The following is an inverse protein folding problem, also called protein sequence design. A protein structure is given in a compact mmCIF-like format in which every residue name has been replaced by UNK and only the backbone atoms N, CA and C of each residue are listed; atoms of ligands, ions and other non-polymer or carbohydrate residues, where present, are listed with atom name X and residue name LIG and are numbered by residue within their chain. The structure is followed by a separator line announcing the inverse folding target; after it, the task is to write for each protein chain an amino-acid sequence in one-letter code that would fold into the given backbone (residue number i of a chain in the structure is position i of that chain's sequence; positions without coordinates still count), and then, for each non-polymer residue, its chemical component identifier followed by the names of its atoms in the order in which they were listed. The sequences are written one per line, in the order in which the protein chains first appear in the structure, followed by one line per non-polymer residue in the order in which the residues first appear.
data_IF_100687823437
#
_entry.id   IF_100687823437
#
_cell.length_a   1.000
_cell.length_b   1.000
_cell.length_c   1.000
_cell.angle_alpha   90.00
_cell.angle_beta   90.00
_cell.angle_gamma   90.00
#
_symmetry.space_group_name_H-M   'P 1'
#
loop_
_entity.id
_entity.type
_entity.pdbx_description
1 polymer ?
#
# COMPACT_ATOMS: atom_id res chain seq x y z
N UNK A 1 10.75 -16.51 8.05
CA UNK A 1 9.71 -16.74 6.83
C UNK A 1 9.33 -14.74 6.43
N UNK A 2 9.31 -14.12 7.31
CA UNK A 2 9.16 -12.55 6.90
C UNK A 2 9.95 -11.70 5.58
N UNK A 3 10.70 -12.71 5.10
CA UNK A 3 11.75 -12.55 3.54
C UNK A 3 11.17 -13.43 2.73
N UNK A 4 9.94 -14.45 2.99
CA UNK A 4 9.76 -14.90 1.83
C UNK A 4 10.70 -16.19 1.62
N UNK A 5 11.86 -16.36 2.70
CA UNK A 5 12.78 -17.76 2.32
C UNK A 5 11.93 -18.97 3.46
N UNK A 6 11.31 -19.43 2.58
CA UNK A 6 10.13 -20.37 3.14
C UNK A 6 10.82 -21.68 3.26
N UNK A 7 11.73 -21.87 2.54
CA UNK A 7 12.87 -23.14 2.46
C UNK A 7 13.77 -22.91 3.57
N UNK A 8 14.27 -22.02 3.66
CA UNK A 8 15.27 -21.86 4.78
C UNK A 8 14.71 -21.88 6.42
N UNK A 9 13.47 -21.14 6.15
CA UNK A 9 12.47 -21.41 7.89
C UNK A 9 11.99 -23.08 7.66
N UNK A 10 12.04 -23.35 6.97
CA UNK A 10 11.21 -25.26 7.04
C UNK A 10 12.78 -25.90 7.63
N UNK A 11 13.63 -25.45 6.98
CA UNK A 11 14.75 -26.62 7.70
C UNK A 11 15.06 -25.72 9.47
N UNK A 12 14.72 -24.66 10.22
CA UNK A 12 14.57 -24.12 11.15
C UNK A 12 13.41 -24.91 11.92
N UNK A 13 12.71 -24.88 11.61
CA UNK A 13 11.63 -25.81 12.31
C UNK A 13 12.01 -26.96 12.30
N UNK A 14 11.70 -27.85 10.96
CA UNK A 14 12.65 -29.17 11.06
C UNK A 14 13.62 -29.43 12.31
N UNK A 15 14.74 -29.01 12.32
CA UNK A 15 15.99 -28.94 13.44
C UNK A 15 14.77 -28.62 15.00
N UNK A 16 14.03 -27.73 15.28
CA UNK A 16 13.32 -28.02 16.16
C UNK A 16 12.32 -28.76 16.44
N UNK A 17 11.57 -29.41 15.63
CA UNK A 17 10.72 -30.61 15.77
C UNK A 17 11.40 -31.68 16.40
N UNK A 18 12.74 -31.96 15.71
CA UNK A 18 13.64 -32.65 15.94
C UNK A 18 14.43 -32.75 17.35
N UNK A 19 14.31 -31.85 17.69
CA UNK A 19 14.71 -31.48 19.42
C UNK A 19 14.03 -31.65 20.26
N UNK A 20 12.44 -30.94 19.85
CA UNK A 20 11.37 -31.14 20.81
C UNK A 20 10.06 -31.74 20.06
N UNK A 21 10.20 -33.10 20.09
CA UNK A 21 8.97 -34.21 19.20
C UNK A 21 7.88 -33.81 19.74
N UNK A 22 7.67 -33.41 21.14
CA UNK A 22 6.32 -33.45 21.91
C UNK A 22 5.66 -32.18 21.78
N UNK A 23 6.84 -31.05 21.55
CA UNK A 23 6.36 -29.55 21.16
C UNK A 23 4.94 -29.05 20.04
N UNK A 24 3.96 -28.63 20.67
CA UNK A 24 2.62 -28.74 19.96
C UNK A 24 3.04 -27.67 18.89
N UNK A 25 3.65 -26.55 19.54
CA UNK A 25 3.92 -24.76 18.49
C UNK A 25 4.69 -25.71 17.75
N UNK A 26 5.89 -26.06 17.67
CA UNK A 26 6.41 -26.69 17.03
C UNK A 26 6.58 -27.50 15.63
N UNK A 27 5.52 -28.43 15.95
CA UNK A 27 4.64 -29.28 15.41
C UNK A 27 3.84 -28.89 14.42
N UNK A 28 2.75 -27.29 14.87
CA UNK A 28 1.99 -26.76 14.01
C UNK A 28 2.84 -25.74 12.86
N UNK A 29 4.08 -24.99 13.77
CA UNK A 29 4.84 -23.97 12.77
C UNK A 29 5.47 -24.98 11.44
N UNK A 30 6.32 -26.13 11.97
CA UNK A 30 6.58 -27.08 10.49
C UNK A 30 5.71 -27.07 9.93
N UNK A 31 4.66 -27.91 10.33
CA UNK A 31 3.36 -28.25 9.11
C UNK A 31 2.99 -27.12 8.17
N UNK A 32 2.69 -25.81 9.26
CA UNK A 32 1.83 -24.51 7.85
C UNK A 32 3.04 -24.08 7.43
N UNK A 33 4.42 -24.00 7.76
CA UNK A 33 6.03 -23.83 6.81
C UNK A 33 5.38 -24.41 5.78
N UNK A 34 5.69 -26.14 5.83
CA UNK A 34 5.67 -27.19 5.02
C UNK A 34 4.78 -26.95 3.83
N UNK A 35 3.33 -26.61 4.26
CA UNK A 35 2.26 -26.27 3.71
C UNK A 35 2.73 -25.16 2.22
N UNK A 36 3.42 -24.10 3.04
CA UNK A 36 3.90 -22.98 1.91
C UNK A 36 4.99 -23.29 1.47
N UNK A 37 5.42 -23.85 1.50
CA UNK A 37 7.05 -24.38 0.91
C UNK A 37 6.27 -25.26 -0.40
N UNK A 38 5.49 -26.49 -0.03
CA UNK A 38 4.92 -27.10 -1.06
C UNK A 38 3.49 -26.58 -2.21
N UNK A 39 2.96 -25.63 -1.45
CA UNK A 39 2.12 -24.24 -2.42
C UNK A 39 2.97 -24.08 -3.56
N UNK A 40 3.72 -23.45 -2.70
CA UNK A 40 5.07 -22.19 -3.61
C UNK A 40 6.15 -23.52 -4.78
N UNK A 41 6.04 -24.83 -4.51
CA UNK A 41 6.77 -25.89 -5.53
C UNK A 41 5.64 -26.10 -6.45
N UNK A 42 4.20 -26.08 -6.18
CA UNK A 42 3.47 -26.27 -6.86
C UNK A 42 2.72 -25.21 -7.79
N UNK A 43 3.09 -24.14 -7.37
CA UNK A 43 2.71 -22.79 -8.61
C UNK A 43 3.99 -22.67 -9.20
N UNK A 44 5.36 -22.72 -8.91
CA UNK A 44 6.15 -22.78 -10.15
C UNK A 44 6.13 -23.63 -10.79
N UNK A 45 5.76 -24.89 -9.93
CA UNK A 45 5.88 -25.92 -11.49
C UNK A 45 4.81 -25.78 -12.49
N UNK A 46 3.62 -25.18 -12.20
CA UNK A 46 2.62 -24.99 -12.98
C UNK A 46 2.85 -23.27 -13.75
N UNK A 47 3.23 -23.11 -13.21
CA UNK A 47 3.80 -21.46 -13.80
C UNK A 47 5.14 -21.27 -15.03
N UNK A 48 5.14 -22.69 -15.72
CA UNK A 48 5.60 -22.27 -17.11
C UNK A 48 5.40 -21.71 -18.15
N UNK A 49 6.42 -21.30 -19.51
CA UNK A 49 6.70 -20.16 -19.96
C UNK A 49 4.94 -20.16 -21.01
N UNK A 50 3.82 -20.56 -19.98
CA UNK A 50 2.36 -19.19 -20.81
C UNK A 50 1.79 -17.89 -20.19
N UNK A 51 1.41 -16.98 -21.05
CA UNK A 51 1.21 -16.07 -20.44
C UNK A 51 0.01 -16.33 -19.58
N UNK A 52 0.19 -16.20 -18.04
CA UNK A 52 -0.91 -16.77 -17.59
C UNK A 52 -2.41 -15.55 -17.94
N UNK A 53 -3.24 -16.76 -18.73
CA UNK A 53 -4.34 -15.66 -18.68
C UNK A 53 -4.94 -15.46 -17.38
N UNK A 54 -5.57 -13.93 -17.79
CA UNK A 54 -5.97 -13.36 -16.65
C UNK A 54 -6.81 -13.44 -16.26
N UNK A 55 -7.26 -13.90 -14.64
CA UNK A 55 -8.60 -14.14 -14.38
C UNK A 55 -9.66 -13.55 -14.96
N UNK A 56 -9.74 -12.39 -15.23
CA UNK A 56 -10.96 -11.32 -16.09
C UNK A 56 -11.30 -12.44 -17.19
N UNK A 57 -10.39 -12.36 -18.17
CA UNK A 57 -11.01 -13.60 -19.16
C UNK A 57 -11.84 -14.67 -18.86
N UNK A 58 -11.78 -15.37 -17.09
CA UNK A 58 -12.48 -16.11 -16.42
C UNK A 58 -13.95 -15.92 -15.99
N UNK A 59 -13.86 -14.48 -15.51
CA UNK A 59 -14.88 -13.90 -15.32
C UNK A 59 -15.99 -13.46 -16.03
N UNK A 60 -17.26 -13.98 -15.94
CA UNK A 60 -18.34 -13.49 -16.37
C UNK A 60 -18.83 -12.86 -15.46
N UNK A 61 -18.66 -11.30 -15.67
CA UNK A 61 -19.62 -10.14 -14.20
C UNK A 61 -20.89 -10.14 -14.93
N UNK A 62 -21.63 -10.04 -16.24
CA UNK A 62 -22.26 -10.28 -16.76
C UNK A 62 -23.82 -11.11 -15.87
N UNK A 63 -23.14 -12.33 -16.31
CA UNK A 63 -24.00 -13.29 -15.60
C UNK A 63 -24.49 -13.34 -13.89
N UNK A 64 -23.65 -12.51 -13.22
CA UNK A 64 -23.76 -12.25 -11.71
C UNK A 64 -24.98 -11.56 -11.78
N UNK A 65 -25.34 -12.16 -10.64
CA UNK A 65 -26.99 -11.36 -10.17
C UNK A 65 -26.63 -10.81 -8.92
N UNK A 66 -27.09 -9.73 -8.58
CA UNK A 66 -26.84 -9.10 -7.27
C UNK A 66 -28.53 -9.40 -6.54
N UNK A 67 -27.99 -9.98 -5.38
CA UNK A 67 -29.35 -10.60 -4.38
C UNK A 67 -30.54 -9.65 -4.28
N UNK A 68 -32.31 -9.99 -4.70
CA UNK A 68 -33.00 -8.73 -4.34
C UNK A 68 -33.03 -7.92 -2.76
N UNK A 69 -32.20 -9.01 -1.45
CA UNK A 69 -31.95 -8.69 -0.21
C UNK A 69 -30.82 -7.86 -0.21
N UNK A 70 -29.86 -7.42 -1.07
CA UNK A 70 -29.03 -6.47 -1.14
C UNK A 70 -29.40 -5.17 -1.42
N UNK A 71 -29.05 -4.83 0.07
CA UNK A 71 -29.33 -3.48 0.24
C UNK A 71 -28.24 -1.87 0.47
N UNK A 72 -27.15 -2.85 -0.18
CA UNK A 72 -25.75 -1.88 -0.12
C UNK A 72 -25.60 -0.99 -1.60
N UNK A 73 -24.26 -0.31 -1.34
CA UNK A 73 -24.06 0.21 -2.70
C UNK A 73 -24.04 -0.32 -4.16
N UNK A 74 -25.06 0.30 -4.94
CA UNK A 74 -24.41 -0.31 -6.17
C UNK A 74 -23.78 0.45 -6.99
N UNK A 75 -23.11 0.12 -8.10
CA UNK A 75 -22.89 1.15 -9.60
C UNK A 75 -23.99 1.86 -10.13
N UNK A 76 -23.99 2.71 -10.51
CA UNK A 76 -24.62 3.62 -11.32
C UNK A 76 -24.54 3.35 -13.15
N UNK A 77 -25.21 2.20 -13.54
CA UNK A 77 -24.89 1.83 -14.72
C UNK A 77 -23.16 1.22 -14.85
N UNK A 78 -22.68 0.43 -14.13
CA UNK A 78 -21.86 -0.01 -13.41
C UNK A 78 -20.41 1.21 -13.77
N UNK A 79 -20.96 2.18 -13.38
CA UNK A 79 -19.83 3.42 -12.93
C UNK A 79 -19.58 3.96 -11.56
N UNK A 80 -18.75 4.19 -11.39
CA UNK A 80 -18.44 4.81 -9.79
C UNK A 80 -18.75 6.30 -9.77
N UNK A 81 -20.10 6.60 -8.71
CA UNK A 81 -20.40 8.18 -8.79
C UNK A 81 -20.12 8.83 -6.84
N UNK A 82 -19.77 9.75 -7.08
CA UNK A 82 -19.48 10.49 -5.66
C UNK A 82 -20.33 10.16 -4.95
N UNK A 83 -22.07 9.53 -4.99
CA UNK A 83 -23.25 9.23 -4.36
C UNK A 83 -22.78 7.63 -4.01
N UNK A 84 -22.40 6.75 -5.16
CA UNK A 84 -22.19 5.16 -4.69
C UNK A 84 -20.19 5.70 -3.20
N UNK A 85 -19.64 6.31 -3.70
CA UNK A 85 -18.40 6.56 -3.18
C UNK A 85 -18.87 6.53 -1.40
N UNK A 86 -19.67 7.78 -1.41
CA UNK A 86 -20.31 8.02 0.17
C UNK A 86 -21.48 6.84 0.65
N UNK A 87 -21.88 6.32 -0.01
CA UNK A 87 -22.76 5.34 0.69
C UNK A 87 -21.54 3.86 0.77
N UNK A 88 -20.76 3.54 -0.22
CA UNK A 88 -19.94 3.03 0.31
C UNK A 88 -19.16 3.23 1.24
N UNK A 89 -18.47 4.59 1.91
CA UNK A 89 -17.63 4.16 3.10
C UNK A 89 -18.26 4.76 4.10
N UNK A 90 -19.94 5.14 4.07
CA UNK A 90 -20.67 4.78 5.27
C UNK A 90 -21.02 3.24 5.08
N UNK A 91 -21.21 2.18 4.26
CA UNK A 91 -21.28 1.15 4.47
C UNK A 91 -20.35 -0.03 5.40
N UNK A 92 -19.06 0.76 5.00
CA UNK A 92 -17.79 0.06 5.57
C UNK A 92 -17.81 0.42 7.06
N UNK A 93 -18.12 1.80 7.28
CA UNK A 93 -17.92 2.75 8.22
C UNK A 93 -18.54 1.44 9.62
N UNK A 94 -20.18 1.18 9.16
CA UNK A 94 -20.89 -0.36 9.22
C UNK A 94 -20.36 -1.31 9.52
N UNK A 95 -19.37 -1.65 8.97
CA UNK A 95 -19.01 -2.96 8.93
C UNK A 95 -19.44 -4.08 7.98
N UNK A 96 -20.40 -3.48 6.83
CA UNK A 96 -20.59 -4.40 5.90
C UNK A 96 -19.83 -4.52 4.82
N UNK A 97 -20.26 -5.81 4.28
CA UNK A 97 -19.40 -5.72 3.10
C UNK A 97 -20.33 -5.50 1.48
N UNK A 98 -19.46 -4.83 0.63
CA UNK A 98 -19.70 -4.26 -0.42
C UNK A 98 -20.10 -5.53 -1.24
N UNK A 99 -21.37 -5.58 -2.25
CA UNK A 99 -21.52 -7.22 -2.76
C UNK A 99 -20.27 -7.49 -3.98
N UNK A 100 -20.20 -8.63 -4.42
CA UNK A 100 -19.36 -8.84 -5.48
C UNK A 100 -18.92 -9.11 -6.53
N UNK A 101 -20.36 -8.44 -7.24
CA UNK A 101 -20.37 -7.94 -8.74
C UNK A 101 -19.67 -6.55 -8.55
N UNK A 102 -20.02 -5.58 -7.99
CA UNK A 102 -19.47 -4.48 -7.61
C UNK A 102 -18.06 -4.19 -7.56
N UNK A 103 -17.92 -5.47 -6.84
CA UNK A 103 -16.30 -5.39 -5.89
C UNK A 103 -15.40 -5.47 -7.18
N UNK A 104 -15.73 -6.83 -8.12
CA UNK A 104 -15.46 -7.19 -9.66
C UNK A 104 -14.83 -5.83 -10.44
N UNK A 105 -16.58 -5.93 -10.70
CA UNK A 105 -16.73 -4.12 -11.69
C UNK A 105 -15.53 -3.30 -11.36
N UNK A 106 -15.41 -2.92 -10.03
CA UNK A 106 -14.32 -1.95 -9.39
C UNK A 106 -12.87 -2.24 -10.11
N UNK A 107 -12.37 -3.88 -10.03
CA UNK A 107 -11.20 -3.83 -10.15
C UNK A 107 -11.01 -4.23 -11.73
N UNK A 108 -12.14 -4.84 -12.41
CA UNK A 108 -12.17 -4.65 -13.85
C UNK A 108 -11.40 -3.31 -14.43
N UNK A 109 -12.19 -2.78 -14.23
CA UNK A 109 -12.25 -1.24 -14.38
C UNK A 109 -10.71 -0.34 -14.07
N UNK A 110 -10.46 -0.67 -12.77
CA UNK A 110 -9.22 0.04 -11.88
C UNK A 110 -8.15 -0.46 -12.74
N UNK A 111 -8.21 -1.57 -13.03
CA UNK A 111 -7.14 -2.50 -13.91
C UNK A 111 -6.99 -2.08 -15.34
N UNK A 112 -7.81 -1.52 -15.92
CA UNK A 112 -7.88 -0.93 -17.38
C UNK A 112 -7.39 0.29 -17.54
N UNK A 113 -7.56 1.28 -16.32
CA UNK A 113 -6.97 2.78 -16.08
C UNK A 113 -5.46 2.36 -15.66
N UNK A 114 -5.21 1.58 -14.60
CA UNK A 114 -3.85 1.75 -14.09
C UNK A 114 -3.24 1.10 -15.28
N UNK A 115 -3.06 0.28 -15.96
CA UNK A 115 -2.39 -0.20 -17.32
C UNK A 115 -2.27 0.65 -18.28
N UNK A 116 -2.92 1.85 -18.28
CA UNK A 116 -2.79 2.89 -19.11
C UNK A 116 -1.42 3.74 -18.76
N UNK A 117 -1.18 3.76 -17.90
CA UNK A 117 -0.49 4.83 -16.89
C UNK A 117 1.41 4.39 -17.34
N UNK A 118 1.68 5.55 -17.50
CA UNK A 118 3.32 4.93 -17.61
C UNK A 118 3.92 4.80 -15.83
N UNK A 119 5.06 4.16 -15.60
CA UNK A 119 5.32 3.16 -14.60
C UNK A 119 6.07 5.06 -13.82
N UNK A 120 6.64 5.83 -14.33
CA UNK A 120 6.81 7.09 -13.56
C UNK A 120 5.60 8.01 -14.27
N UNK A 121 4.83 8.46 -13.34
CA UNK A 121 3.60 9.25 -13.11
C UNK A 121 3.87 10.78 -13.35
N UNK A 122 3.69 11.09 -14.40
CA UNK A 122 4.16 12.62 -14.26
C UNK A 122 3.45 13.82 -14.19
N UNK A 123 2.89 14.80 -13.18
CA UNK A 123 1.89 15.81 -13.16
C UNK A 123 2.52 17.38 -13.31
N UNK A 124 1.48 18.06 -13.94
CA UNK A 124 1.71 19.94 -13.41
C UNK A 124 1.20 20.36 -12.79
N UNK A 125 1.48 20.84 -11.27
CA UNK A 125 0.31 21.50 -10.25
C UNK A 125 0.75 22.90 -10.80
N UNK A 126 -0.73 23.27 -11.05
CA UNK A 126 -0.57 25.10 -11.58
C UNK A 126 -0.42 25.93 -10.19
N UNK A 127 0.15 27.27 -10.27
CA UNK A 127 0.37 27.93 -9.03
C UNK A 127 -0.48 28.01 -8.06
N UNK A 128 -2.18 27.79 -8.37
CA UNK A 128 -2.77 27.95 -7.60
C UNK A 128 -3.78 26.51 -6.95
N UNK A 129 -3.07 25.40 -7.17
CA UNK A 129 -3.15 24.31 -6.62
C UNK A 129 -2.49 23.51 -5.91
N UNK A 130 -2.90 22.98 -5.03
CA UNK A 130 -2.39 21.84 -3.76
C UNK A 130 -2.60 20.54 -4.19
N UNK A 131 -2.06 19.42 -3.98
CA UNK A 131 -2.07 18.39 -3.54
C UNK A 131 -1.60 17.43 -2.32
N UNK A 132 -2.29 16.47 -1.94
CA UNK A 132 -2.11 16.06 -0.48
C UNK A 132 -0.93 14.97 -0.63
N UNK A 133 -0.37 14.35 -0.02
CA UNK A 133 0.80 12.86 -0.11
C UNK A 133 0.24 12.90 1.32
N UNK A 134 -0.01 11.76 0.85
CA UNK A 134 -0.65 10.24 1.75
C UNK A 134 0.38 9.37 1.79
N UNK A 135 1.31 8.62 2.94
CA UNK A 135 2.07 7.55 3.08
C UNK A 135 1.24 6.62 3.30
N UNK A 136 1.83 5.19 3.98
CA UNK A 136 1.41 4.07 4.59
C UNK A 136 -0.44 4.05 4.52
N UNK A 137 -1.44 3.35 4.92
CA UNK A 137 -2.36 3.27 5.56
C UNK A 137 -2.38 1.86 6.26
N UNK A 138 -1.84 0.43 5.72
CA UNK A 138 -2.28 -0.19 5.85
C UNK A 138 -3.40 -0.68 6.80
N UNK A 139 -4.52 -0.57 5.77
CA UNK A 139 -5.75 -1.54 6.48
C UNK A 139 -6.20 -0.58 7.75
N UNK A 140 -5.85 0.68 7.77
CA UNK A 140 -6.89 1.16 9.36
C UNK A 140 -7.47 2.22 8.41
N UNK A 141 -8.91 1.51 7.82
CA UNK A 141 -10.07 2.05 7.33
C UNK A 141 -10.57 3.50 8.39
N UNK A 142 -10.61 3.15 9.28
CA UNK A 142 -11.56 4.75 10.01
C UNK A 142 -10.30 5.62 10.35
N UNK A 143 -9.40 5.80 10.02
CA UNK A 143 -8.23 6.41 9.90
C UNK A 143 -7.67 7.28 8.58
N UNK A 144 -8.04 6.29 7.47
CA UNK A 144 -8.64 6.57 6.59
C UNK A 144 -9.71 7.77 5.96
N UNK A 145 -10.36 7.39 6.69
CA UNK A 145 -12.22 8.28 6.55
C UNK A 145 -11.55 9.15 7.70
N UNK A 146 -10.73 9.56 8.73
CA UNK A 146 -10.22 10.52 9.14
C UNK A 146 -9.90 11.58 8.37
N UNK A 147 -8.84 11.03 8.07
CA UNK A 147 -8.20 12.00 6.73
C UNK A 147 -9.01 12.58 5.81
N UNK A 148 -9.76 12.10 5.09
CA UNK A 148 -10.87 12.49 4.36
C UNK A 148 -11.97 13.74 5.67
N UNK A 149 -12.39 13.50 6.45
CA UNK A 149 -12.98 14.45 7.64
C UNK A 149 -12.05 15.80 7.52
N UNK A 150 -10.68 15.30 8.19
CA UNK A 150 -9.93 16.34 8.44
C UNK A 150 -9.26 17.70 7.06
N UNK A 151 -9.03 16.94 5.87
CA UNK A 151 -8.77 17.47 4.45
C UNK A 151 -9.43 17.47 3.54
N UNK A 152 -10.38 17.02 3.70
CA UNK A 152 -11.73 17.13 2.51
C UNK A 152 -11.76 16.04 1.75
N UNK A 153 -13.01 15.60 1.34
CA UNK A 153 -13.24 14.15 0.46
C UNK A 153 -12.14 14.91 -1.00
N UNK A 154 -11.78 13.47 -1.58
CA UNK A 154 -11.49 14.00 -2.81
C UNK A 154 -12.02 14.07 -4.17
N UNK A 155 -11.63 15.24 -4.91
CA UNK A 155 -12.38 15.76 -5.91
C UNK A 155 -11.59 16.49 -6.77
N UNK A 156 -11.90 16.92 -7.90
CA UNK A 156 -11.00 17.87 -8.74
C UNK A 156 -11.52 19.34 -8.70
N UNK A 157 -12.25 19.66 -7.60
CA UNK A 157 -12.48 20.83 -6.61
C UNK A 157 -12.58 20.51 -5.16
N UNK A 158 -11.48 20.69 -4.24
CA UNK A 158 -12.00 20.42 -2.61
C UNK A 158 -12.20 22.26 -2.24
N UNK A 159 -13.61 22.66 -1.92
CA UNK A 159 -13.76 24.10 -1.53
C UNK A 159 -13.90 23.76 0.18
N UNK A 160 -13.98 22.51 0.47
CA UNK A 160 -14.17 22.13 2.20
C UNK A 160 -12.93 22.27 3.12
N UNK A 161 -12.69 23.55 3.34
CA UNK A 161 -11.48 23.11 4.80
C UNK A 161 -12.62 24.64 5.19
N UNK A 162 -12.76 24.30 6.68
CA UNK A 162 -14.13 24.65 7.90
C UNK A 162 -13.03 25.76 8.46
N UNK A 163 -11.95 26.57 8.54
CA UNK A 163 -11.15 26.85 9.43
C UNK A 163 -10.69 28.71 8.93
N UNK A 164 -10.95 28.45 7.40
CA UNK A 164 -10.29 29.86 7.12
C UNK A 164 -11.06 30.33 5.44
N UNK A 165 -10.89 31.42 4.82
CA UNK A 165 -11.98 31.84 3.73
C UNK A 165 -11.61 30.93 2.34
N UNK A 166 -12.53 30.67 1.76
CA UNK A 166 -12.14 29.69 0.69
C UNK A 166 -11.37 30.10 -0.60
N UNK A 167 -10.39 29.70 -0.93
CA UNK A 167 -10.34 29.50 -2.34
C UNK A 167 -10.28 28.05 -2.36
N UNK A 168 -11.16 28.02 -3.19
CA UNK A 168 -11.29 26.28 -3.92
C UNK A 168 -10.84 25.87 -4.27
N UNK A 169 -9.47 25.11 -3.42
CA UNK A 169 -8.46 24.54 -3.73
C UNK A 169 -8.38 22.93 -3.92
N UNK A 170 -7.94 22.34 -5.27
CA UNK A 170 -7.85 21.19 -5.68
C UNK A 170 -7.43 20.24 -4.74
N UNK A 171 -8.28 19.60 -4.15
CA UNK A 171 -6.55 18.44 -3.29
C UNK A 171 -7.11 17.05 -3.82
N UNK A 172 -6.10 16.97 -4.79
CA UNK A 172 -5.86 15.55 -5.53
C UNK A 172 -4.92 14.73 -4.11
N UNK A 173 -5.69 13.60 -3.93
CA UNK A 173 -4.31 12.72 -3.24
C UNK A 173 -3.65 12.34 -3.60
N UNK A 174 -2.34 12.25 -3.31
CA UNK A 174 -1.16 10.63 -3.78
C UNK A 174 -1.24 9.84 -2.59
N UNK A 175 -1.72 8.47 -2.72
CA UNK A 175 -1.20 7.87 -1.42
C UNK A 175 -0.19 6.44 -2.06
N UNK A 176 1.15 6.88 -1.84
CA UNK A 176 2.40 6.67 -1.57
C UNK A 176 2.47 5.24 -1.41
N UNK A 177 1.79 3.93 -1.74
CA UNK A 177 1.74 2.52 -1.19
C UNK A 177 1.34 2.35 0.21
N UNK A 178 1.37 0.88 0.40
CA UNK A 178 1.14 0.66 1.46
C UNK A 178 -0.38 0.05 2.16
N UNK A 179 -1.25 0.41 1.18
CA UNK A 179 -2.59 0.51 1.41
C UNK A 179 -3.07 -0.18 2.01
N UNK A 180 -2.76 -1.89 2.09
CA UNK A 180 -3.46 -3.30 2.56
C UNK A 180 -2.44 -3.92 3.74
N UNK A 181 -2.29 -4.80 4.26
CA UNK A 181 -1.39 -5.67 5.00
C UNK A 181 -1.51 -5.07 6.69
N UNK A 182 -1.48 -5.81 7.68
CA UNK A 182 -0.83 -5.41 8.88
C UNK A 182 -2.67 -5.42 9.76
N UNK A 183 -3.43 -4.07 8.98
CA UNK A 183 -5.34 -3.57 9.55
C UNK A 183 -5.65 -4.65 8.90
N UNK A 184 -6.87 -4.81 9.52
CA UNK A 184 -7.48 -6.14 9.36
C UNK A 184 -8.97 -5.36 8.51
N UNK A 185 -9.12 -4.23 8.22
CA UNK A 185 -9.96 -3.45 7.12
C UNK A 185 -9.14 -2.92 6.32
N UNK A 186 -8.35 -3.91 5.37
CA UNK A 186 -7.50 -3.64 4.15
C UNK A 186 -8.33 -3.60 3.22
N UNK A 187 -9.53 -4.44 2.81
CA UNK A 187 -10.73 -4.71 1.68
C UNK A 187 -11.48 -3.26 1.70
N UNK A 188 -12.04 -2.89 3.29
CA UNK A 188 -12.53 -1.77 2.89
C UNK A 188 -12.03 -0.23 2.55
N UNK A 189 -10.24 -0.29 2.80
CA UNK A 189 -9.45 0.53 2.00
C UNK A 189 -9.11 0.79 1.00
N UNK A 190 -8.63 -0.73 0.17
CA UNK A 190 -8.61 -0.55 -1.13
C UNK A 190 -9.18 -0.96 -2.08
N UNK A 191 -10.68 -1.27 -1.96
CA UNK A 191 -12.10 -0.45 -3.23
C UNK A 191 -12.55 0.67 -2.51
N UNK A 192 -12.37 1.43 -1.64
CA UNK A 192 -12.18 2.99 -1.13
C UNK A 192 -11.31 3.41 -2.10
N UNK A 193 -9.97 3.38 -2.05
CA UNK A 193 -8.80 3.93 -3.20
C UNK A 193 -9.23 3.84 -4.69
N UNK A 194 -9.49 2.82 -4.77
CA UNK A 194 -9.96 2.43 -5.80
C UNK A 194 -10.79 2.93 -7.01
N UNK A 195 -12.02 2.96 -5.61
CA UNK A 195 -13.32 3.94 -5.90
C UNK A 195 -13.06 5.46 -6.41
N UNK A 196 -11.96 5.61 -5.69
CA UNK A 196 -11.81 7.29 -5.96
C UNK A 196 -10.87 7.22 -7.22
N UNK A 197 -9.74 6.12 -7.25
CA UNK A 197 -9.51 5.80 -8.66
C UNK A 197 -10.37 6.24 -9.96
N UNK A 198 -11.34 5.60 -9.81
CA UNK A 198 -12.15 5.41 -10.99
C UNK A 198 -12.75 6.64 -11.25
N UNK A 199 -13.50 7.18 -9.68
CA UNK A 199 -14.39 8.77 -9.95
C UNK A 199 -13.46 9.51 -10.01
N UNK A 200 -12.13 9.76 -9.87
CA UNK A 200 -11.05 10.94 -10.10
C UNK A 200 -9.79 10.57 -10.63
N UNK A 201 -9.66 9.58 -12.03
CA UNK A 201 -8.45 9.19 -12.52
C UNK A 201 -7.37 10.16 -13.05
N UNK A 202 -7.37 11.21 -12.88
CA UNK A 202 -6.47 12.35 -12.84
C UNK A 202 -6.19 12.91 -11.90
N UNK A 203 -7.16 12.45 -10.91
CA UNK A 203 -6.82 13.84 -9.75
C UNK A 203 -6.94 13.37 -8.60
N UNK A 204 -6.86 11.70 -8.33
CA UNK A 204 -6.67 10.55 -7.55
C UNK A 204 -5.16 9.77 -7.94
N UNK A 205 -4.21 9.71 -6.94
CA UNK A 205 -3.06 8.36 -7.23
C UNK A 205 -2.69 8.21 -6.45
N UNK A 206 -2.30 6.50 -7.19
CA UNK A 206 -1.98 5.14 -6.44
C UNK A 206 -0.51 4.97 -6.79
N UNK A 207 0.56 4.56 -5.52
CA UNK A 207 1.86 4.14 -5.86
C UNK A 207 1.80 3.01 -5.42
N UNK A 208 2.78 2.20 -6.09
CA UNK A 208 2.65 0.94 -5.36
C UNK A 208 3.79 0.66 -4.36
N UNK A 209 3.59 0.08 -3.24
CA UNK A 209 4.20 -0.35 -1.99
C UNK A 209 4.52 -1.44 -1.96
N UNK A 210 6.06 -1.93 -1.38
CA UNK A 210 5.98 -3.10 -1.29
C UNK A 210 4.78 -4.25 -0.31
N UNK A 211 4.21 -3.64 -0.03
CA UNK A 211 2.75 -4.48 0.32
C UNK A 211 1.36 -4.83 -0.60
N UNK A 212 2.02 -4.22 -1.69
CA UNK A 212 0.60 -4.21 -3.11
C UNK A 212 1.81 -5.94 -3.83
N UNK A 213 2.00 -6.55 -3.18
CA UNK A 213 2.80 -7.69 -3.54
C UNK A 213 2.38 -8.79 -3.07
N UNK A 214 2.48 -9.94 -3.87
CA UNK A 214 1.85 -11.70 -3.47
C UNK A 214 2.67 -11.95 -1.96
N UNK A 215 3.68 -12.23 -1.94
CA UNK A 215 4.64 -12.19 -0.91
C UNK A 215 4.36 -11.69 0.36
N UNK A 216 4.68 -10.07 0.69
CA UNK A 216 3.76 -9.90 1.57
C UNK A 216 2.09 -9.66 1.53
N UNK A 217 1.27 -10.07 0.72
CA UNK A 217 -0.13 -10.18 1.12
C UNK A 217 -0.59 -11.43 1.72
N UNK A 218 0.51 -12.58 1.30
CA UNK A 218 0.26 -14.19 1.65
C UNK A 218 0.59 -14.32 3.27
N UNK A 219 1.47 -13.23 3.81
CA UNK A 219 2.11 -13.48 4.99
C UNK A 219 1.19 -12.48 5.76
N UNK A 220 0.72 -11.40 5.48
CA UNK A 220 0.57 -10.19 6.36
C UNK A 220 -1.03 -9.62 6.27
N UNK A 221 -1.82 -10.30 5.90
CA UNK A 221 -3.24 -10.42 6.13
C UNK A 221 -4.00 -10.14 4.95
N UNK A 222 -3.69 -9.27 3.79
CA UNK A 222 -4.24 -8.86 3.44
C UNK A 222 -5.48 -10.34 1.96
N UNK A 223 -4.41 -11.58 1.72
CA UNK A 223 -4.67 -12.64 1.23
C UNK A 223 -6.05 -13.78 2.19
N UNK A 224 -5.53 -13.28 3.09
CA UNK A 224 -6.60 -13.91 4.03
C UNK A 224 -7.95 -13.27 4.26
N UNK A 225 -7.76 -11.42 4.24
CA UNK A 225 -8.62 -11.23 4.30
C UNK A 225 -10.15 -10.94 3.39
N UNK A 226 -9.10 -10.70 1.61
CA UNK A 226 -9.98 -11.03 1.20
C UNK A 226 -10.52 -12.62 0.77
N UNK A 227 -9.74 -13.74 1.09
CA UNK A 227 -10.63 -14.69 1.03
C UNK A 227 -11.51 -15.24 2.53
N UNK A 228 -11.30 -14.45 2.92
CA UNK A 228 -12.38 -14.53 4.47
C UNK A 228 -13.87 -13.69 3.50
N UNK A 229 -13.71 -12.50 2.91
CA UNK A 229 -14.96 -11.57 2.83
C UNK A 229 -14.99 -11.80 1.01
N UNK A 230 -14.54 -12.79 0.38
CA UNK A 230 -14.98 -12.58 -1.04
C UNK A 230 -14.63 -14.22 -1.40
N UNK A 231 -13.32 -14.27 -2.21
CA UNK A 231 -12.99 -15.45 -2.64
C UNK A 231 -11.48 -15.26 -2.83
N UNK A 232 -11.16 -16.96 -3.57
CA UNK A 232 -9.50 -16.65 -3.72
C UNK A 232 -9.42 -15.75 -5.11
N UNK A 233 -10.33 -16.54 -6.06
CA UNK A 233 -10.39 -15.46 -7.39
C UNK A 233 -10.19 -14.01 -7.33
N UNK A 234 -10.66 -13.37 -6.29
CA UNK A 234 -10.85 -12.03 -5.67
C UNK A 234 -9.78 -11.80 -5.76
N UNK A 235 -8.80 -12.38 -4.72
CA UNK A 235 -7.44 -12.13 -4.85
C UNK A 235 -6.51 -11.86 -5.99
N UNK A 236 -6.60 -13.10 -6.29
CA UNK A 236 -5.87 -13.04 -7.91
C UNK A 236 -5.87 -11.74 -9.09
N UNK A 237 -7.23 -11.77 -9.09
CA UNK A 237 -7.51 -10.25 -9.25
C UNK A 237 -6.94 -9.09 -8.91
N UNK A 238 -6.87 -8.92 -7.57
CA UNK A 238 -5.94 -7.76 -6.73
C UNK A 238 -4.68 -7.76 -7.34
N UNK A 239 -4.08 -9.14 -6.68
CA UNK A 239 -2.78 -9.18 -7.29
C UNK A 239 -2.40 -8.71 -8.75
N UNK A 240 -3.12 -9.00 -10.18
CA UNK A 240 -2.82 -8.53 -11.19
C UNK A 240 -3.17 -6.93 -11.30
N UNK A 241 -4.32 -6.43 -10.14
CA UNK A 241 -4.50 -4.95 -10.53
C UNK A 241 -3.34 -4.30 -9.85
N UNK A 242 -2.63 -5.16 -8.92
CA UNK A 242 -1.55 -4.41 -8.05
C UNK A 242 -0.03 -4.31 -8.60
N UNK A 243 -0.03 -5.49 -9.89
CA UNK A 243 0.80 -4.99 -11.11
C UNK A 243 0.84 -3.91 -11.65
N UNK A 244 -0.07 -3.29 -11.63
CA UNK A 244 -0.57 -2.35 -12.99
C UNK A 244 -0.08 -1.21 -12.01
N UNK A 245 0.03 -1.03 -11.00
CA UNK A 245 0.13 0.23 -10.02
C UNK A 245 1.72 1.01 -10.45
N UNK A 246 1.80 2.10 -10.89
CA UNK A 246 2.61 2.81 -11.15
C UNK A 246 3.96 2.69 -9.69
N UNK A 247 5.28 3.57 -9.79
CA UNK A 247 6.11 2.73 -8.87
C UNK A 247 6.64 4.17 -8.32
N UNK A 248 6.59 5.38 -8.94
CA UNK A 248 6.69 6.31 -8.71
C UNK A 248 6.05 7.38 -9.25
N UNK A 249 5.65 8.84 -8.72
CA UNK A 249 5.25 10.05 -9.59
C UNK A 249 5.93 11.29 -9.13
N UNK A 250 6.67 12.13 -10.87
CA UNK A 250 7.31 13.21 -10.52
C UNK A 250 6.27 14.77 -10.75
N UNK A 251 6.52 15.39 -9.64
CA UNK A 251 5.22 16.23 -9.23
C UNK A 251 6.35 17.83 -10.23
N UNK A 252 5.96 18.79 -11.42
CA UNK A 252 6.67 19.64 -11.84
C UNK A 252 7.93 19.57 -12.57
N UNK A 253 8.43 18.33 -12.60
CA UNK A 253 9.95 18.05 -12.47
C UNK A 253 10.40 18.43 -11.19
N UNK A 254 10.67 18.14 -10.22
CA UNK A 254 11.30 19.00 -9.07
C UNK A 254 10.68 17.78 -7.78
N UNK A 255 9.38 17.27 -7.73
CA UNK A 255 9.50 16.54 -6.63
C UNK A 255 9.46 14.95 -6.83
N UNK A 256 10.04 14.12 -6.79
CA UNK A 256 9.75 12.64 -6.49
C UNK A 256 9.21 11.81 -5.45
N UNK A 257 8.15 11.20 -5.89
CA UNK A 257 7.77 10.36 -4.88
C UNK A 257 7.70 9.04 -5.18
N UNK A 258 8.13 8.29 -4.40
CA UNK A 258 8.32 6.43 -4.29
C UNK A 258 7.88 5.84 -2.93
N UNK A 259 7.64 4.71 -2.64
CA UNK A 259 7.18 4.53 -1.31
C UNK A 259 8.40 3.84 -0.43
N UNK A 260 9.70 3.30 -1.05
CA UNK A 260 10.51 2.83 -0.88
C UNK A 260 11.55 4.11 -0.71
N UNK A 261 12.33 4.29 -1.66
CA UNK A 261 13.53 5.33 -1.66
C UNK A 261 14.51 4.96 -2.95
N UNK A 262 15.80 5.26 -3.06
CA UNK A 262 16.49 5.36 -4.43
C UNK A 262 17.76 4.19 -4.08
N UNK A 263 17.97 3.82 -5.30
CA UNK A 263 18.86 2.98 -5.78
C UNK A 263 20.12 2.46 -5.45
N UNK A 264 20.20 0.90 -5.51
CA UNK A 264 21.43 0.35 -4.78
C UNK A 264 22.51 0.53 -6.48
N UNK A 265 22.21 1.44 -6.93
CA UNK A 265 23.05 1.51 -8.29
C UNK A 265 23.34 3.16 -8.63
N UNK A 266 24.31 3.52 -8.80
CA UNK A 266 24.34 5.11 -9.07
C UNK A 266 24.25 5.23 -10.73
N UNK A 267 23.69 6.38 -11.11
CA UNK A 267 23.27 6.83 -12.39
C UNK A 267 22.46 6.34 -13.30
N UNK A 268 21.36 5.78 -12.07
CA UNK A 268 19.71 5.78 -12.27
C UNK A 268 19.29 7.24 -12.43
N UNK A 269 18.67 7.06 -13.90
CA UNK A 269 17.40 8.90 -14.59
C UNK A 269 16.10 8.27 -14.29
N UNK A 270 15.07 9.61 -14.34
CA UNK A 270 13.96 9.52 -14.29
C UNK A 270 13.76 8.85 -15.70
N UNK A 271 14.30 8.29 -16.65
CA UNK A 271 13.67 7.75 -17.68
C UNK A 271 14.28 6.49 -17.69
N UNK A 272 15.11 5.71 -17.18
CA UNK A 272 15.36 4.48 -16.23
C UNK A 272 13.81 4.18 -16.23
N UNK A 273 13.42 5.00 -14.79
CA UNK A 273 12.11 4.43 -13.81
C UNK A 273 10.84 4.54 -15.11
N UNK A 274 10.80 5.13 -15.81
CA UNK A 274 9.99 5.36 -17.10
C UNK A 274 9.77 3.74 -18.39
N UNK A 275 10.88 3.03 -18.03
CA UNK A 275 11.14 2.17 -18.72
C UNK A 275 10.79 0.90 -17.88
N UNK A 276 10.39 0.40 -16.79
CA UNK A 276 10.63 -0.37 -15.99
C UNK A 276 9.11 -0.99 -16.27
N UNK A 277 9.39 -2.61 -16.48
CA UNK A 277 8.19 -3.23 -16.79
C UNK A 277 8.07 -3.82 -15.76
N UNK A 278 6.72 -3.15 -14.99
CA UNK A 278 5.93 -3.42 -13.86
C UNK A 278 4.55 -4.24 -13.75
N UNK A 279 4.01 -4.67 -14.56
CA UNK A 279 3.30 -5.76 -14.34
C UNK A 279 3.88 -6.47 -14.22
N UNK A 280 4.34 -7.05 -13.23
CA UNK A 280 4.83 -7.93 -12.56
C UNK A 280 5.23 -8.22 -10.99
N UNK A 281 5.26 -9.07 -10.33
CA UNK A 281 5.65 -9.17 -8.83
C UNK A 281 7.36 -8.36 -9.02
N UNK A 282 7.99 -8.06 -8.33
CA UNK A 282 8.97 -7.18 -7.50
C UNK A 282 10.46 -8.54 -7.83
N UNK A 283 11.25 -7.91 -8.66
CA UNK A 283 12.36 -9.03 -8.67
C UNK A 283 13.25 -9.09 -7.23
N UNK A 284 13.95 -9.92 -7.05
CA UNK A 284 15.20 -9.91 -5.46
C UNK A 284 15.95 -8.36 -5.11
N UNK A 285 16.07 -8.06 -6.51
CA UNK A 285 17.11 -6.55 -6.78
C UNK A 285 16.91 -6.13 -7.74
N UNK A 286 17.52 -4.59 -7.90
CA UNK A 286 17.42 -3.82 -8.94
C UNK A 286 16.59 -2.80 -8.77
N UNK A 287 16.07 -1.85 -9.87
CA UNK A 287 15.46 -0.59 -9.87
C UNK A 287 13.85 -0.65 -9.37
N UNK A 288 13.39 -1.70 -9.67
CA UNK A 288 11.83 -2.04 -9.33
C UNK A 288 11.79 -2.35 -7.76
N UNK A 289 12.79 -3.19 -7.48
CA UNK A 289 13.25 -3.67 -5.73
C UNK A 289 12.97 -2.37 -4.90
N UNK A 290 14.33 -1.71 -5.28
CA UNK A 290 14.85 -0.51 -4.70
C UNK A 290 13.76 0.59 -4.67
N UNK A 291 13.09 1.18 -5.80
CA UNK A 291 11.75 1.74 -5.47
C UNK A 291 10.79 1.75 -3.94
N UNK A 292 10.68 0.25 -4.31
CA UNK A 292 9.76 -0.16 -3.13
C UNK A 292 9.87 -0.97 -1.50
N UNK A 293 11.72 -0.87 -1.48
CA UNK A 293 12.10 -1.52 0.00
C UNK A 293 13.63 -0.78 0.12
N UNK A 294 13.93 0.12 0.10
CA UNK A 294 15.36 0.79 0.13
C UNK A 294 14.68 1.63 0.98
N UNK A 295 15.79 2.22 2.48
CA UNK A 295 15.95 2.85 3.41
C UNK A 295 16.53 4.21 3.36
N UNK A 296 16.69 5.40 3.88
CA UNK A 296 17.74 6.47 3.82
C UNK A 296 18.59 5.94 5.01
N UNK A 297 19.86 6.45 5.44
CA UNK A 297 20.55 6.57 6.63
C UNK A 297 21.50 7.20 6.71
N UNK A 298 21.84 7.71 7.45
CA UNK A 298 22.55 9.46 8.01
C UNK A 298 23.38 9.44 7.69
N UNK A 299 24.84 7.96 7.39
CA UNK A 299 25.72 8.27 6.90
C UNK A 299 25.75 7.64 4.97
N UNK A 300 26.95 8.52 5.20
CA UNK A 300 27.17 8.64 3.31
C UNK A 300 27.34 6.77 2.93
N UNK A 301 26.97 6.44 1.77
CA UNK A 301 27.16 5.52 1.21
C UNK A 301 26.27 4.71 1.10
N UNK A 302 25.88 3.55 0.59
CA UNK A 302 25.07 2.48 0.61
C UNK A 302 25.65 0.76 2.13
N UNK A 303 24.72 0.37 2.52
CA UNK A 303 24.79 -0.75 3.38
C UNK A 303 23.84 -1.24 2.45
N UNK A 304 23.81 -2.84 3.18
CA UNK A 304 23.20 -3.67 3.60
C UNK A 304 21.63 -3.63 4.25
N UNK A 305 20.39 -3.32 3.22
CA UNK A 305 19.13 -3.19 4.13
C UNK A 305 18.89 -4.19 4.90
N UNK A 306 18.65 -2.68 6.54
CA UNK A 306 17.99 -3.98 7.93
C UNK A 306 17.14 -4.96 7.46
N UNK A 307 16.25 -5.20 6.43
CA UNK A 307 14.86 -5.45 5.89
C UNK A 307 15.70 -6.59 4.84
N UNK A 308 17.02 -6.83 4.86
CA UNK A 308 17.46 -7.96 4.17
C UNK A 308 17.34 -8.24 2.42
N UNK A 309 16.20 -6.89 2.03
CA UNK A 309 16.16 -6.59 0.54
C UNK A 309 16.43 -5.33 0.28
N UNK A 310 17.29 -5.39 -1.10
CA UNK A 310 17.53 -3.56 -1.62
C UNK A 310 18.59 -3.08 -0.53
N UNK A 311 18.82 -1.82 -0.13
CA UNK A 311 20.23 -1.19 0.38
C UNK A 311 19.24 -0.54 1.23
N UNK A 312 20.47 0.47 2.28
CA UNK A 312 20.36 1.90 2.73
C UNK A 312 20.73 2.55 1.67
N UNK A 313 20.36 4.10 1.48
CA UNK A 313 21.09 5.04 1.41
C UNK A 313 21.41 6.10 1.62
N UNK A 314 22.85 6.86 1.51
CA UNK A 314 23.27 8.09 2.50
C UNK A 314 22.67 9.77 1.47
N UNK A 315 22.88 10.50 2.19
CA UNK A 315 22.48 11.94 2.02
C UNK A 315 23.60 11.98 0.50
N UNK A 316 24.98 11.80 0.48
CA UNK A 316 25.52 11.81 -0.90
C UNK A 316 24.87 11.33 -1.74
N UNK A 317 24.05 9.74 -1.77
CA UNK A 317 23.68 9.28 -2.64
C UNK A 317 22.20 10.07 -2.78
N UNK A 318 21.36 10.66 -2.22
CA UNK A 318 20.07 11.74 -2.45
C UNK A 318 20.78 12.94 -3.35
N UNK A 319 22.07 13.28 -3.07
CA UNK A 319 22.50 14.35 -3.77
C UNK A 319 22.14 14.23 -5.05
N UNK A 320 23.43 13.21 -5.32
CA UNK A 320 24.13 12.87 -6.50
C UNK A 320 22.62 12.81 -7.53
N UNK A 321 21.86 11.53 -7.13
CA UNK A 321 20.73 11.44 -7.49
C UNK A 321 19.79 12.89 -8.10
N UNK A 322 19.65 13.81 -7.37
CA UNK A 322 18.58 14.58 -7.29
C UNK A 322 19.46 15.53 -8.65
N UNK A 323 20.87 15.84 -8.27
CA UNK A 323 21.25 16.57 -9.04
C UNK A 323 21.40 16.51 -10.61
N UNK A 324 21.62 15.01 -10.77
CA UNK A 324 21.72 14.69 -12.36
C UNK A 324 19.99 14.54 -12.59
N UNK A 325 18.67 14.57 -12.05
CA UNK A 325 18.08 14.61 -12.59
C UNK A 325 17.10 15.60 -12.02
N UNK A 326 17.94 16.86 -12.05
CA UNK A 326 17.23 18.14 -11.67
C UNK A 326 15.94 18.12 -10.77
N UNK A 327 16.21 17.67 -9.50
CA UNK A 327 15.17 17.32 -8.96
C UNK A 327 15.51 18.42 -7.72
N UNK A 328 14.56 18.81 -6.80
CA UNK A 328 14.72 19.37 -5.29
C UNK A 328 14.58 18.14 -4.36
N UNK A 329 14.01 17.29 -4.13
CA UNK A 329 13.77 16.75 -2.87
C UNK A 329 13.17 15.45 -3.26
N UNK A 330 13.05 14.65 -2.44
CA UNK A 330 12.25 12.94 -2.81
C UNK A 330 11.71 12.80 -1.77
N UNK A 331 9.77 12.30 -1.58
CA UNK A 331 9.06 11.98 -0.20
C UNK A 331 8.83 10.14 -0.47
N UNK A 332 9.04 10.16 0.58
CA UNK A 332 8.91 8.64 0.57
C UNK A 332 8.04 8.61 1.71
N UNK A 333 7.86 6.56 2.20
CA UNK A 333 6.77 6.32 3.29
C UNK A 333 7.89 5.04 3.73
N UNK A 334 6.95 4.10 3.79
CA UNK A 334 7.49 2.83 4.70
C UNK A 334 8.53 2.38 5.60
N UNK A 335 8.50 3.67 6.32
CA UNK A 335 9.42 3.38 7.70
C UNK A 335 8.33 4.65 8.72
N UNK A 336 7.60 3.90 9.85
CA UNK A 336 7.01 4.32 11.03
C UNK A 336 8.07 5.42 11.58
N UNK A 337 7.21 7.06 11.44
CA UNK A 337 7.89 8.10 12.20
C UNK A 337 6.98 8.33 13.56
N UNK A 338 7.13 8.28 14.55
CA UNK A 338 6.86 9.17 15.99
C UNK A 338 6.12 10.10 15.61
N UNK A 339 6.55 10.76 14.86
CA UNK A 339 5.48 12.14 14.86
C UNK A 339 4.66 12.52 13.22
N UNK A 340 4.57 10.99 12.52
CA UNK A 340 3.84 10.82 11.39
C UNK A 340 4.67 11.14 10.44
N UNK A 341 6.18 12.28 9.97
CA UNK A 341 7.19 12.25 9.38
C UNK A 341 8.69 12.44 9.63
N UNK A 342 9.03 12.76 8.84
CA UNK A 342 10.87 12.50 8.65
C UNK A 342 11.65 13.49 7.93
N UNK A 343 12.56 14.74 8.07
CA UNK A 343 12.79 15.14 7.13
C UNK A 343 14.37 14.62 7.43
N UNK A 344 14.64 14.16 6.41
CA UNK A 344 16.22 13.55 6.54
C UNK A 344 17.48 14.42 5.03
N UNK A 345 18.62 13.62 5.29
CA UNK A 345 19.57 14.47 4.42
C UNK A 345 19.51 15.99 4.27
N UNK A 346 19.49 16.60 4.82
CA UNK A 346 19.36 18.24 4.76
C UNK A 346 18.60 18.79 3.92
N UNK A 347 17.40 18.13 4.11
CA UNK A 347 16.00 18.71 3.87
C UNK A 347 15.82 17.49 2.19
N UNK A 348 16.69 16.87 1.58
CA UNK A 348 16.52 16.56 0.56
C UNK A 348 15.55 15.03 0.43
N UNK A 349 15.01 14.44 1.70
CA UNK A 349 14.50 13.45 1.91
C UNK A 349 13.37 13.14 2.66
N UNK A 350 12.50 12.83 1.90
CA UNK A 350 11.17 13.31 3.44
C UNK A 350 10.68 12.21 3.56
N UNK A 351 10.69 11.67 4.95
CA UNK A 351 9.20 10.52 5.00
C UNK A 351 8.24 10.73 5.36
N UNK A 352 7.45 10.24 4.99
CA UNK A 352 5.74 10.44 5.75
C UNK A 352 5.04 9.52 5.58
N UNK A 353 4.42 9.31 6.72
CA UNK A 353 3.62 8.00 6.88
C UNK A 353 1.91 9.12 7.37
N UNK A 354 1.11 7.81 6.93
CA UNK A 354 -0.40 8.11 7.07
C UNK A 354 -1.18 6.49 8.34
N UNK A 355 -0.42 5.92 8.97
CA UNK A 355 -1.29 4.80 9.89
C UNK A 355 -1.05 5.48 11.08
N UNK A 356 -1.87 6.28 11.41
CA UNK A 356 -1.38 6.63 13.38
C UNK A 356 -1.63 5.23 14.33
N UNK A 357 -0.84 5.29 15.33
CA UNK A 357 -0.95 4.47 16.46
C UNK A 357 -0.74 2.81 15.82
N UNK A 358 0.46 2.79 14.44
CA UNK A 358 0.27 1.86 13.92
C UNK A 358 1.02 0.10 14.43
N UNK A 359 0.29 -0.65 14.38
CA UNK A 359 1.31 -2.50 14.96
C UNK A 359 2.06 -2.88 13.86
N UNK A 360 3.70 -2.73 14.06
CA UNK A 360 4.37 -3.54 13.41
C UNK A 360 4.51 -4.91 13.90
N UNK A 361 3.89 -4.98 14.75
CA UNK A 361 4.02 -6.77 15.51
C UNK A 361 2.96 -7.12 16.70
N UNK A 362 2.66 -8.19 16.62
CA UNK A 362 1.90 -8.89 17.57
C UNK A 362 1.92 -8.86 19.11
N UNK A 363 3.34 -8.42 19.70
CA UNK A 363 3.51 -8.69 20.85
C UNK A 363 3.41 -7.56 21.70
N UNK A 364 2.94 -7.07 20.94
CA UNK A 364 1.79 -5.73 21.94
C UNK A 364 0.47 -6.41 21.76
N UNK A 365 -0.30 -6.65 23.22
CA UNK A 365 -1.51 -7.05 23.36
C UNK A 365 -2.42 -6.35 23.50
N UNK A 366 -3.22 -5.74 22.06
CA UNK A 366 -4.47 -5.03 21.03
C UNK A 366 -5.45 -5.34 22.27
N UNK A 367 -5.20 -6.01 23.14
CA UNK A 367 -6.66 -6.64 23.89
C UNK A 367 -6.89 -5.57 24.84
N UNK A 368 -6.23 -4.34 24.78
CA UNK A 368 -6.50 -2.83 25.98
C UNK A 368 -6.81 -1.84 24.87
N UNK A 369 -7.44 -0.80 24.64
CA UNK A 369 -7.74 -0.03 24.14
C UNK A 369 -6.80 1.25 24.80
N UNK A 370 -5.82 1.27 23.75
CA UNK A 370 -4.72 2.70 24.33
C UNK A 370 -3.30 1.70 24.93
N UNK A 371 -2.90 0.85 25.24
CA UNK A 371 -1.82 0.62 25.71
C UNK A 371 -0.48 0.19 25.11
N UNK A 372 -0.79 -0.58 23.80
CA UNK A 372 0.28 -1.36 23.47
C UNK A 372 0.17 -1.14 21.99
N UNK A 373 0.74 0.09 21.26
CA UNK A 373 0.80 0.66 19.92
C UNK A 373 1.92 1.09 19.91
N UNK A 374 2.70 1.22 18.89
CA UNK A 374 3.62 2.40 18.75
C UNK A 374 3.28 3.71 19.32
N UNK A 375 2.30 3.94 19.56
CA UNK A 375 1.94 5.10 20.12
C UNK A 375 2.40 6.62 18.65
N UNK A 376 2.38 6.25 17.64
CA UNK A 376 3.05 7.08 16.35
C UNK A 376 1.53 8.50 16.34
N UNK A 377 2.07 9.31 16.17
CA UNK A 377 1.27 10.13 15.31
C UNK A 377 1.04 9.50 13.86
N UNK A 378 0.50 9.82 12.80
CA UNK A 378 0.31 10.15 11.58
C UNK A 378 0.96 11.65 11.00
N UNK A 379 0.75 11.67 9.83
CA UNK A 379 1.13 12.47 8.69
C UNK A 379 0.50 12.48 7.37
N UNK A 380 -0.07 13.49 6.84
CA UNK A 380 0.15 14.20 5.32
C UNK A 380 0.66 15.28 4.92
N UNK A 381 1.24 15.51 3.86
CA UNK A 381 1.94 16.54 3.05
C UNK A 381 0.50 17.40 2.34
N UNK A 382 1.12 18.72 2.17
CA UNK A 382 0.30 19.56 1.09
C UNK A 382 1.53 20.07 0.36
N UNK A 383 1.38 20.22 -0.68
CA UNK A 383 2.95 20.72 -1.56
C UNK A 383 1.48 22.06 -2.68
N UNK A 384 2.34 22.72 -2.87
CA UNK A 384 1.55 23.67 -3.43
C UNK A 384 2.37 24.64 -5.09
N UNK A 385 1.61 24.28 -6.22
CA UNK A 385 2.54 24.40 -7.32
C UNK A 385 2.90 25.54 -7.47
N UNK A 386 2.75 27.12 -6.62
CA UNK A 386 3.86 28.33 -6.44
C UNK A 386 4.78 27.83 -5.29
N UNK A 387 4.72 26.99 -4.96
CA UNK A 387 5.57 26.51 -3.56
C UNK A 387 5.39 25.16 -3.34
N UNK A 388 6.53 24.34 -3.65
CA UNK A 388 6.78 23.20 -3.61
C UNK A 388 7.11 22.44 -1.87
N UNK A 389 7.47 23.50 -1.21
CA UNK A 389 7.55 23.29 0.53
C UNK A 389 6.60 22.20 0.89
N UNK A 390 6.95 20.82 1.31
CA UNK A 390 6.56 20.44 2.34
C UNK A 390 5.48 20.98 3.14
N UNK A 391 4.47 20.88 3.11
CA UNK A 391 3.69 21.43 4.95
C UNK A 391 2.98 19.99 5.14
N UNK A 392 3.73 19.84 6.68
CA UNK A 392 3.42 18.64 7.13
C UNK A 392 1.87 18.73 8.12
N UNK A 393 1.16 18.22 8.03
CA UNK A 393 -0.30 17.75 8.80
C UNK A 393 -0.40 16.42 9.47
N UNK A 394 0.02 16.78 11.09
CA UNK A 394 -0.39 15.33 12.02
C UNK A 394 -1.54 15.19 12.20
N UNK A 395 -2.14 13.96 12.33
CA UNK A 395 -2.78 13.79 12.60
C UNK A 395 -2.93 12.22 14.10
N UNK A 396 -3.77 12.33 14.35
CA UNK A 396 -3.79 10.53 15.54
C UNK A 396 -4.99 9.55 15.45
N UNK A 397 -5.04 8.55 16.05
CA UNK A 397 -5.88 7.65 15.64
C UNK A 397 -6.84 7.75 15.88
N UNK A 398 -8.22 6.91 15.09
CA UNK A 398 -9.31 7.42 15.98
C UNK A 398 -9.89 5.95 15.97
N UNK A 399 -10.79 5.85 17.41
CA UNK A 399 -11.62 4.27 17.49
C UNK A 399 -12.02 3.82 16.22
N UNK A 400 -11.74 2.25 16.40
CA UNK A 400 -12.10 1.05 15.37
C UNK A 400 -13.04 0.14 16.03
N UNK A 401 -13.90 -0.83 15.24
CA UNK A 401 -14.38 -1.89 16.03
C UNK A 401 -13.92 -2.19 16.45
N UNK A 402 -13.66 -3.91 17.02
CA UNK A 402 -12.96 -4.31 18.05
C UNK A 402 -12.73 -5.59 16.77
N UNK A 403 -11.70 -5.29 15.60
CA UNK A 403 -11.43 -6.53 15.27
C UNK A 403 -9.57 -6.21 15.55
N UNK A 404 -8.91 -7.60 15.87
CA UNK A 404 -7.27 -6.89 16.17
C UNK A 404 -6.52 -6.70 15.15
N UNK A 405 -5.32 -6.43 14.57
CA UNK A 405 -4.37 -6.00 14.07
C UNK A 405 -4.08 -7.53 13.25
N UNK A 406 -3.45 -8.17 12.13
CA UNK A 406 -3.37 -9.50 11.36
C UNK A 406 -4.41 -10.07 11.76
N UNK A 407 -5.63 -10.04 11.84
CA UNK A 407 -6.51 -11.17 12.40
C UNK A 407 -7.10 -12.49 10.88
N UNK A 408 -6.00 -11.61 9.92
CA UNK A 408 -6.44 -12.52 8.41
C UNK A 408 -5.29 -12.64 7.97
N UNK A 409 -3.97 -12.55 8.66
CA UNK A 409 -2.57 -13.13 8.45
C UNK A 409 -2.10 -14.82 9.09
N UNK A 410 -1.41 -15.48 7.98
CA UNK A 410 -0.59 -16.36 8.68
C UNK A 410 -0.31 -16.63 10.02
N UNK A 411 -1.34 -17.81 10.85
CA UNK A 411 -1.11 -18.37 12.34
C UNK A 411 0.91 -18.10 12.67
N UNK A 412 1.59 -18.77 11.75
CA UNK A 412 3.23 -18.41 11.88
C UNK A 412 3.34 -17.17 12.43
N UNK A 413 3.09 -16.12 12.13
CA UNK A 413 3.49 -14.93 12.00
C UNK A 413 2.40 -14.75 13.42
N UNK A 414 1.21 -14.56 13.71
CA UNK A 414 0.39 -14.67 14.90
C UNK A 414 0.97 -15.09 15.87
N UNK A 415 2.33 -16.19 15.72
CA UNK A 415 2.79 -17.33 16.40
C UNK A 415 3.75 -16.91 16.94
N UNK A 416 4.70 -15.76 16.04
CA UNK A 416 6.51 -15.51 15.64
C UNK A 416 6.36 -14.31 16.50
N UNK A 417 5.64 -13.49 16.81
CA UNK A 417 5.40 -12.13 17.55
C UNK A 417 4.55 -12.04 18.57
N UNK A 418 4.97 -13.17 19.38
CA UNK A 418 4.18 -13.21 21.04
C UNK A 418 5.22 -13.00 22.02
#
# INVERSE_FOLDING_TARGET
MALGKFRAALRDYETVVKVKPHDKDAKMKYQECNKIVKQKAFERAIAGDEHKRSVVDSLDIESMTIEDEYSGPKLEDGKVTIAFMKELMQWYKEQKKLHRKCAYQILVQVKEVLSKLSTLVEITLKETEKITVCGDTHGQFYDLLNIFELNGLPSETNPYSTQTPAVPTLSVPIFNGDFVDRGSFSVEVILTLFGFKLLYPDHFHLLRGNHETDNMNQIYGFEGEVKAKYTAQMYELFSEVFEWLPLAQCINGKVLIMHGGLFSEDGVTLDDIRKIERNRQPPDSGPMCDLLWSDPQPQNGRSVSKRGVSCQFGPDITKAFLEENHLDYIIRSHEVKAEGYEVAHGGRCVTVFSAPNYCPDHTVTCSRPYSDQMGNKASYIHLRGSDLRPQFHQFTAVPHPNVKPMAYANTLLQLGMM
#
